data_IF_832285131266
#
_entry.id   IF_832285131266
#
_cell.length_a   1.000
_cell.length_b   1.000
_cell.length_c   1.000
_cell.angle_alpha   90.00
_cell.angle_beta   90.00
_cell.angle_gamma   90.00
#
_symmetry.space_group_name_H-M   'P 1'
#
loop_
_entity.id
_entity.type
_entity.pdbx_description
1 polymer ?
#
# COMPACT_ATOMS: atom_id res chain seq x y z
N UNK A 1 -12.50 -22.90 5.13
CA UNK A 1 -13.67 -23.47 6.12
C UNK A 1 -14.64 -22.94 6.77
N UNK A 2 -15.36 -22.00 6.10
CA UNK A 2 -16.53 -21.22 6.85
C UNK A 2 -17.44 -22.01 8.14
N UNK A 3 -16.91 -23.07 8.46
CA UNK A 3 -17.99 -23.73 9.23
C UNK A 3 -16.63 -24.13 10.69
N UNK A 4 -15.27 -23.56 10.37
CA UNK A 4 -14.53 -23.50 11.51
C UNK A 4 -15.14 -22.52 12.78
N UNK A 5 -14.56 -23.43 13.62
CA UNK A 5 -15.15 -22.12 14.87
C UNK A 5 -13.32 -21.76 15.88
N UNK A 6 -13.47 -20.72 16.04
CA UNK A 6 -12.34 -20.21 16.55
C UNK A 6 -11.98 -20.52 18.50
N UNK A 7 -10.97 -20.18 18.83
CA UNK A 7 -10.94 -20.79 20.19
C UNK A 7 -11.94 -20.25 21.03
N UNK A 8 -12.15 -18.77 20.47
CA UNK A 8 -12.92 -18.15 21.15
C UNK A 8 -14.76 -18.27 21.09
N UNK A 9 -14.71 -18.86 20.39
CA UNK A 9 -16.45 -19.68 19.69
C UNK A 9 -16.90 -18.77 18.83
N UNK A 10 -15.99 -17.87 18.37
CA UNK A 10 -16.04 -16.93 17.13
C UNK A 10 -16.31 -17.61 15.79
N UNK A 11 -17.41 -17.99 14.91
CA UNK A 11 -17.30 -18.79 13.49
C UNK A 11 -16.76 -18.34 13.03
N UNK A 12 -15.94 -18.58 12.09
CA UNK A 12 -15.11 -18.43 10.71
C UNK A 12 -15.77 -17.48 9.50
N UNK A 13 -17.03 -17.80 9.63
CA UNK A 13 -17.89 -16.84 9.06
C UNK A 13 -17.79 -15.18 9.04
N UNK A 14 -17.35 -15.14 10.52
CA UNK A 14 -16.99 -13.34 10.70
C UNK A 14 -15.41 -12.70 10.36
N UNK A 15 -14.71 -13.74 9.69
CA UNK A 15 -13.71 -13.46 9.19
C UNK A 15 -13.45 -12.19 9.12
N UNK A 16 -14.57 -11.11 8.29
CA UNK A 16 -14.31 -9.91 8.03
C UNK A 16 -14.04 -9.34 9.20
N UNK A 17 -14.15 -9.54 10.36
CA UNK A 17 -13.91 -8.31 11.99
C UNK A 17 -12.42 -8.59 11.74
N UNK A 18 -11.93 -9.43 11.57
CA UNK A 18 -10.57 -10.00 11.70
C UNK A 18 -9.18 -8.49 11.39
N UNK A 19 -9.36 -7.78 10.01
CA UNK A 19 -8.73 -6.73 9.79
C UNK A 19 -9.23 -5.35 11.28
N UNK A 20 -10.24 -5.66 12.14
CA UNK A 20 -10.68 -4.51 12.37
C UNK A 20 -9.66 -5.02 13.91
N UNK A 21 -10.29 -6.46 14.36
CA UNK A 21 -9.47 -6.74 15.83
C UNK A 21 -8.09 -6.77 15.19
N UNK A 22 -7.06 -6.62 14.90
CA UNK A 22 -5.78 -6.81 14.55
C UNK A 22 -5.26 -5.48 14.46
N UNK A 23 -6.21 -4.25 13.91
CA UNK A 23 -6.10 -2.75 14.29
C UNK A 23 -6.14 -2.52 15.36
N UNK A 24 -7.10 -3.00 16.17
CA UNK A 24 -7.72 -2.59 17.60
C UNK A 24 -6.38 -2.88 18.43
N UNK A 25 -5.71 -4.20 18.27
CA UNK A 25 -4.94 -4.64 18.87
C UNK A 25 -3.26 -4.36 19.10
N UNK A 26 -2.91 -3.84 17.34
CA UNK A 26 -1.85 -2.47 17.16
C UNK A 26 -1.90 -1.30 18.02
N UNK A 27 -2.80 -0.77 17.61
CA UNK A 27 -3.48 0.42 18.29
C UNK A 27 -3.14 0.44 20.21
N UNK A 28 -3.51 -0.57 20.15
CA UNK A 28 -4.08 -1.25 21.85
C UNK A 28 -2.49 -1.07 22.12
N UNK A 29 -1.68 -1.72 21.73
CA UNK A 29 -0.16 -1.88 21.66
C UNK A 29 0.25 -0.87 21.92
N UNK A 30 0.35 0.08 20.83
CA UNK A 30 1.17 1.56 20.81
C UNK A 30 1.04 2.39 22.14
N UNK A 31 -0.54 2.41 22.78
CA UNK A 31 -0.70 3.07 23.78
C UNK A 31 -0.49 2.35 25.07
N UNK A 32 0.04 1.40 25.03
CA UNK A 32 0.53 1.01 26.08
C UNK A 32 1.83 0.90 26.13
N UNK A 33 2.66 1.35 24.83
CA UNK A 33 4.06 1.08 25.00
C UNK A 33 4.32 3.15 24.97
N UNK A 34 3.63 3.26 24.43
CA UNK A 34 3.89 4.92 24.88
C UNK A 34 4.08 5.39 23.31
N UNK A 35 3.86 4.59 22.38
CA UNK A 35 4.77 4.74 21.13
C UNK A 35 3.87 5.19 19.87
N UNK A 36 2.86 6.46 19.82
CA UNK A 36 1.76 6.44 19.22
C UNK A 36 2.76 7.36 17.92
N UNK A 37 3.75 7.38 17.78
CA UNK A 37 4.80 8.22 16.68
C UNK A 37 5.05 6.95 16.32
N UNK A 38 4.93 5.62 15.82
CA UNK A 38 5.41 4.59 15.40
C UNK A 38 4.22 4.10 14.30
N UNK A 39 4.63 4.24 13.27
CA UNK A 39 3.57 3.71 12.33
C UNK A 39 3.52 2.73 11.50
N UNK A 40 2.33 2.22 11.77
CA UNK A 40 1.93 0.67 11.16
C UNK A 40 1.07 0.60 10.34
N UNK A 41 0.84 0.05 9.57
CA UNK A 41 0.44 -0.36 8.27
C UNK A 41 0.01 -1.47 7.65
N UNK A 42 -1.41 -1.69 7.65
CA UNK A 42 -2.02 -2.81 7.57
C UNK A 42 -2.94 -2.93 5.94
N UNK A 43 -2.74 -4.37 5.21
CA UNK A 43 -3.21 -4.94 4.30
C UNK A 43 -4.52 -5.18 4.27
N UNK A 44 -5.40 -4.69 4.96
CA UNK A 44 -6.61 -5.75 5.13
C UNK A 44 -7.10 -4.60 5.92
N UNK A 45 -8.81 -3.92 5.17
CA UNK A 45 -9.75 -3.25 6.22
C UNK A 45 -11.08 -3.72 6.22
N UNK A 46 -11.78 -3.14 7.19
CA UNK A 46 -13.15 -3.69 7.46
C UNK A 46 -13.77 -2.72 7.70
N UNK A 47 -15.53 -2.44 7.74
CA UNK A 47 -16.14 -1.52 8.64
C UNK A 47 -15.58 -0.73 9.60
N UNK A 48 -15.44 0.45 10.02
CA UNK A 48 -14.82 0.36 11.29
C UNK A 48 -13.28 0.60 11.57
N UNK A 49 -12.65 -0.15 10.81
CA UNK A 49 -11.38 -0.22 11.01
C UNK A 49 -9.93 1.07 10.43
N UNK A 50 -11.02 2.06 9.58
CA UNK A 50 -10.04 3.31 9.22
C UNK A 50 -9.40 4.25 10.34
N UNK A 51 -10.47 4.36 11.38
CA UNK A 51 -10.53 4.82 12.96
C UNK A 51 -9.32 3.71 14.03
N UNK A 52 -9.10 2.64 13.35
CA UNK A 52 -7.45 2.06 13.94
C UNK A 52 -6.61 2.33 13.38
N UNK A 53 -6.47 2.21 11.90
CA UNK A 53 -5.56 1.58 11.02
C UNK A 53 -4.53 2.99 10.98
N UNK A 54 -3.25 3.06 11.05
CA UNK A 54 -2.15 4.21 11.02
C UNK A 54 -1.79 4.35 9.54
N UNK A 55 -1.90 3.45 8.86
CA UNK A 55 -1.10 2.92 7.15
C UNK A 55 -2.56 2.21 7.15
N UNK A 56 -2.78 2.49 5.33
CA UNK A 56 -3.06 0.85 4.73
C UNK A 56 -2.48 0.71 3.49
N UNK A 57 -1.88 -0.44 3.63
CA UNK A 57 -0.71 -1.03 2.09
C UNK A 57 -2.01 -1.88 1.10
N UNK A 58 -2.00 -1.85 -0.09
CA UNK A 58 -2.70 -2.05 -1.09
C UNK A 58 -2.35 -3.33 -1.23
N UNK A 59 -1.33 -4.37 -0.90
CA UNK A 59 -1.14 -5.79 -1.24
C UNK A 59 -0.43 -6.06 -2.13
N UNK A 60 -0.72 -7.40 -2.44
CA UNK A 60 0.86 -7.37 -3.44
C UNK A 60 -0.04 -7.74 -4.77
N UNK A 61 -0.12 -6.54 -5.74
CA UNK A 61 -0.39 -6.15 -6.93
C UNK A 61 0.35 -6.92 -7.82
N UNK A 62 -0.33 -7.65 -8.80
CA UNK A 62 0.67 -8.16 -10.37
C UNK A 62 1.35 -7.03 -11.22
N UNK A 63 2.67 -7.29 -10.96
CA UNK A 63 3.94 -6.40 -11.74
C UNK A 63 3.36 -6.11 -13.19
N UNK A 64 2.09 -5.40 -13.66
CA UNK A 64 1.81 -4.91 -15.12
C UNK A 64 0.95 -3.78 -15.16
N UNK A 65 0.29 -3.47 -15.60
CA UNK A 65 -0.29 -1.95 -15.90
C UNK A 65 -1.80 -2.16 -15.93
N UNK A 66 -2.11 -3.75 -15.20
CA UNK A 66 -3.51 -4.31 -15.72
C UNK A 66 -4.55 -3.05 -14.25
N UNK A 67 -6.22 -3.31 -15.11
CA UNK A 67 -6.96 -2.67 -14.04
C UNK A 67 -7.56 -3.19 -13.00
N UNK A 68 -7.35 -4.65 -13.44
CA UNK A 68 -8.22 -5.67 -11.83
C UNK A 68 -7.13 -6.02 -11.11
N UNK A 69 -5.74 -6.24 -11.65
CA UNK A 69 -4.75 -6.37 -10.64
C UNK A 69 -3.72 -6.07 -10.82
N UNK A 70 -2.65 -4.91 -10.66
CA UNK A 70 -1.96 -4.04 -11.23
C UNK A 70 -1.65 -2.67 -10.92
N UNK A 71 -0.73 -2.29 -11.69
CA UNK A 71 -0.80 -0.24 -11.61
C UNK A 71 -2.26 0.28 -10.97
N UNK A 72 -3.01 0.24 -12.63
CA UNK A 72 -4.31 1.08 -12.46
C UNK A 72 -5.13 0.34 -11.30
N UNK A 73 -5.14 -0.89 -10.84
CA UNK A 73 -5.81 -1.52 -9.59
C UNK A 73 -5.76 -0.58 -8.38
N UNK A 74 -4.07 -0.67 -8.56
CA UNK A 74 -3.62 -0.46 -7.13
C UNK A 74 -4.07 1.69 -7.26
N UNK A 75 -3.59 2.19 -8.53
CA UNK A 75 -3.93 3.40 -8.25
C UNK A 75 -5.44 4.14 -7.79
N UNK A 76 -6.38 3.12 -8.63
CA UNK A 76 -7.81 3.22 -8.55
C UNK A 76 -8.33 2.72 -7.02
N UNK A 77 -7.75 1.72 -6.94
CA UNK A 77 -7.71 1.07 -5.14
C UNK A 77 -7.15 2.89 -4.41
N UNK A 78 -6.04 2.82 -4.33
CA UNK A 78 -5.47 3.91 -3.02
C UNK A 78 -6.87 5.54 -3.19
N UNK A 79 -7.36 5.77 -4.26
CA UNK A 79 -8.25 7.14 -4.67
C UNK A 79 -9.47 6.48 -3.77
N UNK A 80 -10.05 5.25 -4.27
CA UNK A 80 -11.34 4.78 -3.52
C UNK A 80 -11.03 5.03 -2.39
N UNK A 81 -9.71 4.28 -1.65
CA UNK A 81 -9.53 4.42 -0.14
C UNK A 81 -9.70 5.62 0.54
N UNK A 82 -9.04 6.10 -0.18
CA UNK A 82 -8.75 7.95 0.45
C UNK A 82 -10.19 8.28 0.73
N UNK A 83 -11.14 8.30 -0.44
CA UNK A 83 -12.78 8.81 -0.04
C UNK A 83 -13.73 7.51 0.78
N UNK A 84 -13.04 6.41 1.28
CA UNK A 84 -13.11 5.50 2.20
C UNK A 84 -12.96 5.74 3.62
N UNK A 85 -12.12 6.83 4.04
CA UNK A 85 -11.36 7.16 5.39
C UNK A 85 -10.12 6.18 5.24
N UNK A 86 -9.32 5.63 4.21
CA UNK A 86 -7.96 5.07 4.60
C UNK A 86 -7.10 6.22 3.28
N UNK A 87 -7.09 7.52 4.02
CA UNK A 87 -6.26 8.64 4.13
C UNK A 87 -4.70 8.26 3.82
N UNK A 88 -4.20 7.99 4.53
CA UNK A 88 -2.61 7.52 4.30
C UNK A 88 -2.70 5.74 3.93
N UNK A 89 -2.49 6.10 2.69
CA UNK A 89 -2.42 4.77 1.91
C UNK A 89 -0.85 4.47 0.82
N UNK A 90 -0.75 3.63 0.83
CA UNK A 90 0.25 3.31 -0.35
C UNK A 90 -0.19 1.43 -1.19
N UNK A 91 1.02 1.58 -2.36
CA UNK A 91 1.26 0.34 -3.27
C UNK A 91 2.80 0.12 -2.93
N UNK A 92 2.98 -1.05 -3.57
CA UNK A 92 4.47 -1.07 -3.44
C UNK A 92 4.68 -0.90 -5.06
N UNK A 93 5.84 -0.01 -5.30
CA UNK A 93 6.06 0.79 -6.18
C UNK A 93 6.52 -0.20 -7.21
N UNK A 94 5.76 -0.16 -8.79
CA UNK A 94 6.15 -1.52 -9.66
C UNK A 94 5.30 -2.80 -9.17
N UNK A 95 4.88 -3.13 -8.08
CA UNK A 95 3.86 -3.96 -7.79
C UNK A 95 4.44 -5.02 -7.12
N UNK A 96 4.63 -6.10 -6.46
CA UNK A 96 5.12 -7.12 -5.87
C UNK A 96 5.07 -8.38 -6.68
N UNK A 97 3.75 -9.01 -7.23
CA UNK A 97 3.83 -10.18 -7.73
C UNK A 97 3.98 -10.24 -9.24
N UNK A 98 5.17 -11.38 -9.50
CA UNK A 98 5.32 -11.58 -11.08
C UNK A 98 5.10 -13.30 -10.81
N UNK A 99 4.78 -13.28 -12.11
CA UNK A 99 4.26 -15.20 -12.74
C UNK A 99 5.86 -15.62 -13.46
N UNK A 100 5.97 -16.44 -13.40
CA UNK A 100 7.10 -16.92 -14.29
C UNK A 100 6.55 -18.71 -14.19
N UNK A 101 5.71 -18.50 -14.78
CA UNK A 101 4.83 -19.94 -15.50
C UNK A 101 5.01 -20.07 -17.10
N UNK A 102 5.31 -20.86 -17.63
CA UNK A 102 4.71 -20.96 -18.57
C UNK A 102 3.40 -21.39 -19.26
N UNK A 103 2.40 -20.97 -20.27
CA UNK A 103 2.75 -19.67 -20.93
C UNK A 103 2.57 -18.29 -20.40
N UNK A 104 2.41 -18.43 -19.29
CA UNK A 104 1.92 -17.57 -18.73
C UNK A 104 3.25 -16.60 -17.74
N UNK A 105 3.69 -15.23 -18.37
CA UNK A 105 4.90 -14.41 -18.02
C UNK A 105 4.36 -12.83 -17.24
N UNK A 106 4.18 -12.50 -16.11
CA UNK A 106 4.23 -11.26 -15.36
C UNK A 106 6.08 -10.69 -15.00
N UNK A 107 6.18 -10.12 -15.83
CA UNK A 107 7.16 -9.81 -14.96
C UNK A 107 7.16 -8.01 -15.19
N UNK A 108 7.80 -7.38 -13.45
CA UNK A 108 8.14 -6.28 -13.55
C UNK A 108 9.14 -5.62 -14.62
N UNK A 109 8.99 -5.04 -15.47
CA UNK A 109 9.64 -4.31 -16.50
C UNK A 109 10.09 -3.02 -16.51
N UNK A 110 11.55 -2.52 -16.55
CA UNK A 110 12.00 -1.48 -16.89
C UNK A 110 10.64 0.00 -16.64
N UNK A 111 9.83 -0.09 -17.34
CA UNK A 111 9.17 1.09 -18.14
C UNK A 111 7.98 0.71 -16.93
N UNK A 112 7.38 -0.60 -16.58
CA UNK A 112 6.47 0.02 -15.54
C UNK A 112 6.60 -0.08 -14.49
N UNK A 113 8.19 0.02 -14.20
CA UNK A 113 8.57 0.84 -12.58
C UNK A 113 8.75 2.28 -12.64
N UNK A 114 9.37 2.57 -14.30
CA UNK A 114 9.22 4.02 -13.99
C UNK A 114 7.85 4.40 -13.96
N UNK A 115 6.93 4.16 -14.81
CA UNK A 115 5.62 4.47 -14.65
C UNK A 115 4.77 4.88 -13.55
N UNK A 116 4.80 3.54 -12.55
CA UNK A 116 4.50 3.41 -11.36
C UNK A 116 5.09 4.34 -10.23
N UNK A 117 6.47 4.37 -10.45
CA UNK A 117 7.43 5.55 -9.48
C UNK A 117 6.83 7.32 -9.87
N UNK A 118 6.04 7.37 -11.20
CA UNK A 118 6.09 8.82 -11.55
C UNK A 118 5.09 9.25 -10.84
N UNK A 119 3.77 8.58 -10.97
CA UNK A 119 2.69 8.59 -9.95
C UNK A 119 2.67 8.71 -8.80
N UNK A 120 3.66 7.41 -8.49
CA UNK A 120 3.95 7.52 -6.79
C UNK A 120 4.44 8.79 -5.44
N UNK A 121 5.21 9.91 -6.56
CA UNK A 121 5.10 10.45 -6.41
C UNK A 121 4.53 12.10 -5.44
N UNK A 122 2.94 11.48 -5.80
CA UNK A 122 2.16 12.03 -4.96
C UNK A 122 1.20 11.41 -4.01
N UNK A 123 1.99 10.09 -3.77
CA UNK A 123 1.03 9.42 -2.70
C UNK A 123 1.94 9.77 -1.12
N UNK A 124 1.41 9.75 -0.38
CA UNK A 124 1.60 9.77 1.27
C UNK A 124 3.21 8.94 1.52
N UNK A 125 3.11 7.87 1.14
CA UNK A 125 4.54 6.93 1.31
C UNK A 125 4.77 6.87 -0.44
N UNK A 126 5.96 7.00 -0.87
CA UNK A 126 6.99 6.21 -2.14
C UNK A 126 7.35 5.49 -1.17
N UNK A 127 6.78 3.65 -1.47
CA UNK A 127 8.13 2.79 -0.84
C UNK A 127 8.21 1.40 -2.11
N UNK A 128 9.10 0.94 -2.39
CA UNK A 128 9.54 0.00 -2.79
C UNK A 128 9.58 -1.52 -2.80
N UNK A 129 9.63 -2.45 -3.33
CA UNK A 129 9.60 -3.66 -3.21
C UNK A 129 10.73 -4.21 -4.15
N UNK A 130 11.18 -5.35 -3.90
CA UNK A 130 12.24 -6.22 -4.66
C UNK A 130 11.27 -7.58 -5.49
N UNK A 131 9.87 -7.23 -5.21
CA UNK A 131 9.14 -8.45 -5.68
C UNK A 131 9.13 -10.19 -4.69
N UNK A 132 8.51 -11.16 -5.59
CA UNK A 132 8.63 -12.02 -5.57
C UNK A 132 9.72 -12.96 -5.84
N UNK A 133 10.03 -12.26 -7.10
CA UNK A 133 10.71 -12.63 -8.54
C UNK A 133 12.02 -11.60 -8.57
N UNK A 134 13.06 -11.35 -7.58
CA UNK A 134 13.97 -9.91 -7.69
C UNK A 134 15.14 -10.22 -8.81
N UNK A 135 15.61 -11.83 -9.19
CA UNK A 135 16.52 -11.72 -10.12
C UNK A 135 15.55 -11.64 -11.37
N UNK A 136 13.84 -11.60 -11.88
CA UNK A 136 13.98 -11.47 -12.58
C UNK A 136 13.02 -10.19 -12.82
N UNK A 137 12.88 -9.33 -11.85
CA UNK A 137 12.50 -7.74 -12.04
C UNK A 137 12.69 -6.99 -12.06
N UNK A 138 12.96 -5.84 -12.83
CA UNK A 138 13.58 -4.33 -12.96
C UNK A 138 13.45 -3.76 -11.75
N UNK A 139 14.66 -3.42 -11.32
CA UNK A 139 14.85 -2.92 -9.62
C UNK A 139 15.27 -1.84 -9.97
N UNK A 140 15.04 -0.54 -9.06
CA UNK A 140 15.63 0.55 -8.56
C UNK A 140 17.07 0.70 -8.82
N UNK A 141 18.09 0.17 -8.79
CA UNK A 141 18.85 0.05 -9.11
C UNK A 141 19.86 0.19 -10.61
N UNK A 142 19.13 -0.81 -11.13
CA UNK A 142 19.79 -1.35 -11.99
C UNK A 142 19.84 -0.42 -13.52
N UNK A 143 20.53 -0.01 -14.12
CA UNK A 143 21.36 1.10 -14.88
C UNK A 143 20.09 2.17 -15.58
N UNK A 144 19.49 1.39 -16.29
CA UNK A 144 18.12 1.49 -17.35
C UNK A 144 17.26 2.22 -16.62
N UNK A 145 16.94 2.03 -15.09
CA UNK A 145 15.83 2.63 -14.20
C UNK A 145 16.72 3.76 -12.74
N UNK A 146 17.65 3.35 -12.34
CA UNK A 146 18.27 4.33 -11.61
C UNK A 146 18.43 5.52 -11.86
N UNK A 147 18.39 5.92 -12.75
CA UNK A 147 18.55 7.97 -12.82
C UNK A 147 17.05 8.12 -13.06
N UNK A 148 16.13 7.57 -13.39
CA UNK A 148 14.86 8.33 -13.88
C UNK A 148 14.19 7.84 -11.98
N UNK A 149 14.38 7.24 -11.58
CA UNK A 149 13.93 6.78 -9.83
C UNK A 149 15.12 7.68 -9.20
N UNK A 150 15.69 7.82 -9.52
CA UNK A 150 16.46 9.55 -8.49
C UNK A 150 15.77 10.56 -8.72
N UNK A 151 15.42 10.97 -10.25
CA UNK A 151 14.86 12.29 -10.28
C UNK A 151 13.39 11.91 -9.45
N UNK A 152 12.91 10.60 -9.78
CA UNK A 152 10.94 10.60 -9.27
C UNK A 152 11.46 10.54 -7.43
N UNK A 153 12.10 10.24 -6.51
CA UNK A 153 13.26 10.35 -5.35
C UNK A 153 13.30 11.80 -5.06
N UNK A 154 13.90 12.47 -5.79
CA UNK A 154 14.11 13.86 -5.56
C UNK A 154 12.62 15.13 -5.56
N UNK A 155 11.77 14.29 -6.22
CA UNK A 155 10.93 15.14 -6.18
C UNK A 155 9.74 14.95 -5.55
N UNK A 156 10.06 13.62 -4.80
CA UNK A 156 9.31 13.06 -3.77
C UNK A 156 9.59 13.83 -2.22
N UNK A 157 10.81 14.25 -2.66
CA UNK A 157 10.75 14.77 -1.38
C UNK A 157 11.07 16.43 -1.59
N UNK A 158 11.30 17.02 -2.60
CA UNK A 158 10.78 18.21 -2.77
C UNK A 158 9.49 19.06 -2.46
N UNK A 159 8.34 17.61 -2.45
CA UNK A 159 7.07 17.88 -2.15
C UNK A 159 6.68 17.72 -0.86
N UNK A 160 7.52 17.64 0.37
CA UNK A 160 7.50 17.19 1.59
C UNK A 160 6.57 17.79 2.05
N UNK A 161 6.54 19.29 2.37
CA UNK A 161 5.63 20.25 2.63
C UNK A 161 4.36 20.37 2.03
N UNK A 162 4.13 20.26 0.64
CA UNK A 162 2.88 19.97 0.07
C UNK A 162 2.09 18.78 0.54
N UNK A 163 2.83 17.97 0.82
CA UNK A 163 2.66 16.45 1.77
C UNK A 163 1.99 16.82 3.18
N UNK A 164 2.28 17.65 4.28
CA UNK A 164 2.40 17.66 5.59
C UNK A 164 0.78 18.17 5.13
N UNK A 165 0.87 19.47 4.69
CA UNK A 165 0.12 20.15 4.39
C UNK A 165 -1.28 19.58 4.09
N UNK A 166 -1.71 18.60 2.74
CA UNK A 166 -2.54 17.87 2.33
C UNK A 166 -3.08 16.79 3.94
N UNK A 167 -1.86 16.53 4.41
CA UNK A 167 -2.10 15.55 5.24
C UNK A 167 -2.66 16.17 6.76
N UNK A 168 -2.64 17.23 6.84
CA UNK A 168 -2.97 18.00 7.95
C UNK A 168 -4.61 18.45 7.39
N UNK A 169 -4.39 19.00 6.59
CA UNK A 169 -6.14 18.88 6.19
C UNK A 169 -6.87 17.61 5.96
N UNK A 170 -6.37 16.67 5.50
CA UNK A 170 -7.40 15.86 5.48
C UNK A 170 -7.43 15.04 7.25
N UNK A 171 -6.35 15.13 8.02
CA UNK A 171 -7.15 14.78 9.46
C UNK A 171 -8.19 15.69 9.80
N UNK A 172 -8.00 17.00 9.40
CA UNK A 172 -9.16 18.21 9.71
C UNK A 172 -10.06 17.94 9.33
N UNK A 173 -10.36 17.66 7.90
CA UNK A 173 -11.70 17.84 7.20
C UNK A 173 -11.75 16.60 6.70
N UNK A 174 -11.41 15.44 7.15
CA UNK A 174 -11.54 13.93 6.64
C UNK A 174 -11.32 14.18 4.66
N UNK A 175 -10.61 14.89 4.14
CA UNK A 175 -10.53 15.17 2.71
C UNK A 175 -9.65 13.52 2.48
N UNK A 176 -9.68 13.56 1.10
CA UNK A 176 -8.59 12.06 0.76
C UNK A 176 -6.94 13.16 0.84
N UNK A 177 -6.23 12.87 1.24
CA UNK A 177 -5.02 12.89 0.97
C UNK A 177 -4.00 12.91 -0.60
N UNK A 178 -4.90 12.31 -1.41
CA UNK A 178 -4.46 11.97 -2.59
C UNK A 178 -5.72 12.64 -3.53
#
# INVERSE_FOLDING_TARGET
>A
PFDAVLRDGTPAVKHNQWPRLWADLNRSAQRRLGDDARLVFHRSSWRGAPSQVGMFWAGDQLTNFDGRDGMLSALLGMLSGGVSGLTLNHADVGGYLGIARDPLQIIRTPELLKRWAEWSVWTPLLRTHEGNLPDLHAQVFDDDVVADFARFTRMYAALADYRQEVLEQAGQDGVPAM
#
